data_IF_982269566644
#
_entry.id   IF_982269566644
#
_cell.length_a   1.000
_cell.length_b   1.000
_cell.length_c   1.000
_cell.angle_alpha   90.00
_cell.angle_beta   90.00
_cell.angle_gamma   90.00
#
_symmetry.space_group_name_H-M   'P 1'
#
loop_
_entity.id
_entity.type
_entity.pdbx_description
1 polymer ?
#
# COMPACT_ATOMS: atom_id res chain seq x y z
N UNK A 1 18.63 24.67 -1.79
CA UNK A 1 17.46 23.73 -2.39
C UNK A 1 17.61 22.50 -1.73
N UNK A 2 16.73 21.73 -1.52
CA UNK A 2 16.88 20.49 -1.18
C UNK A 2 16.29 19.44 -2.50
N UNK A 3 17.25 18.27 -2.96
CA UNK A 3 16.99 17.66 -4.08
C UNK A 3 17.00 16.34 -3.82
N UNK A 4 15.29 15.82 -3.61
CA UNK A 4 15.37 14.32 -3.26
C UNK A 4 15.70 13.62 -5.01
N UNK A 5 16.83 12.77 -4.38
CA UNK A 5 17.30 11.49 -5.33
C UNK A 5 16.48 10.20 -5.64
N UNK A 6 15.92 9.87 -6.52
CA UNK A 6 15.07 8.26 -6.58
C UNK A 6 16.24 7.43 -7.24
N UNK A 7 16.19 6.04 -6.65
CA UNK A 7 16.86 4.87 -7.39
C UNK A 7 15.80 4.27 -7.58
N UNK A 8 15.43 3.84 -8.57
CA UNK A 8 14.89 2.23 -9.29
C UNK A 8 15.35 1.09 -8.53
N UNK A 9 14.42 0.61 -7.77
CA UNK A 9 15.12 -0.91 -7.40
C UNK A 9 13.92 -1.59 -6.87
N UNK A 10 14.48 -2.90 -6.81
CA UNK A 10 13.24 -4.08 -6.47
C UNK A 10 12.94 -3.50 -5.29
N UNK A 11 11.04 -3.57 -5.03
CA UNK A 11 10.86 -3.40 -4.07
C UNK A 11 11.03 -4.38 -2.80
N UNK A 12 11.19 -3.67 -1.37
CA UNK A 12 12.00 -3.98 -0.09
C UNK A 12 11.06 -5.13 0.34
N UNK A 13 11.54 -6.27 1.15
CA UNK A 13 10.99 -7.32 1.61
C UNK A 13 10.10 -6.73 2.88
N UNK A 14 9.93 -5.52 3.37
CA UNK A 14 9.17 -5.18 3.69
C UNK A 14 7.63 -5.14 3.15
N UNK A 15 7.84 -4.67 2.50
CA UNK A 15 6.55 -4.00 1.46
C UNK A 15 5.99 -5.56 1.42
N UNK A 16 7.10 -6.19 0.16
CA UNK A 16 6.31 -7.52 -0.26
C UNK A 16 5.28 -8.42 0.99
N UNK A 17 6.08 -8.33 2.57
CA UNK A 17 5.70 -8.98 3.26
C UNK A 17 3.98 -8.25 3.63
N UNK A 18 4.01 -7.15 3.45
CA UNK A 18 2.87 -6.57 3.75
C UNK A 18 1.54 -6.50 2.51
N UNK A 19 1.99 -6.36 1.56
CA UNK A 19 0.72 -7.06 0.38
C UNK A 19 0.77 -8.55 0.77
N UNK A 20 1.57 -9.55 0.69
CA UNK A 20 1.23 -10.73 0.90
C UNK A 20 0.22 -11.22 1.88
N UNK A 21 0.16 -10.15 3.29
CA UNK A 21 -0.25 -10.50 4.05
C UNK A 21 -1.92 -10.01 3.82
N UNK A 22 -2.19 -8.42 2.78
CA UNK A 22 -3.33 -8.48 2.31
C UNK A 22 -4.32 -9.12 1.45
N UNK A 23 -2.95 -9.73 0.44
CA UNK A 23 -3.66 -10.60 -0.42
C UNK A 23 -3.88 -11.81 0.19
N UNK A 24 -3.43 -12.66 1.07
CA UNK A 24 -3.69 -13.50 1.87
C UNK A 24 -4.55 -13.24 2.94
N UNK A 25 -5.16 -12.40 3.42
CA UNK A 25 -6.38 -11.75 4.33
C UNK A 25 -5.59 -12.11 5.24
N UNK A 26 -4.71 -12.51 5.88
CA UNK A 26 -4.42 -12.13 7.35
C UNK A 26 -3.91 -11.42 8.54
N UNK A 27 -3.06 -10.14 8.14
CA UNK A 27 -3.28 -8.19 8.25
C UNK A 27 -2.58 -8.65 9.91
N UNK A 28 -1.24 -10.05 9.72
CA UNK A 28 0.04 -10.02 10.65
C UNK A 28 1.23 -8.95 10.87
N UNK A 29 2.03 -9.93 11.49
CA UNK A 29 3.57 -9.44 11.75
C UNK A 29 3.37 -8.07 9.98
N UNK A 30 3.66 -8.86 8.86
CA UNK A 30 3.73 -7.71 8.00
C UNK A 30 3.29 -6.28 7.99
N UNK A 31 2.20 -6.05 8.78
CA UNK A 31 2.20 -4.32 9.56
C UNK A 31 2.80 -3.77 10.45
N UNK A 32 3.59 -4.59 11.05
CA UNK A 32 4.86 -4.20 12.04
C UNK A 32 5.94 -2.61 10.74
N UNK A 33 5.58 -2.99 9.79
CA UNK A 33 6.32 -1.46 9.14
C UNK A 33 5.67 -0.43 9.13
N UNK A 34 4.67 -0.31 9.78
CA UNK A 34 4.18 1.06 10.54
C UNK A 34 4.49 1.44 12.03
N UNK A 35 4.79 2.85 11.71
CA UNK A 35 4.99 3.23 12.99
C UNK A 35 3.22 3.50 13.95
N UNK A 36 3.41 3.32 15.63
CA UNK A 36 2.46 3.13 15.69
C UNK A 36 1.47 4.31 15.69
N UNK A 37 2.26 5.38 15.34
CA UNK A 37 0.86 6.46 15.25
C UNK A 37 0.84 6.89 13.70
N UNK A 38 1.09 6.17 12.57
CA UNK A 38 1.33 5.99 11.12
C UNK A 38 -0.38 6.50 10.78
N UNK A 39 0.00 7.49 9.76
CA UNK A 39 -1.50 7.56 9.33
C UNK A 39 -2.18 7.06 7.50
N UNK A 40 -2.84 6.49 7.44
CA UNK A 40 -3.00 5.75 5.67
C UNK A 40 -4.54 6.47 5.77
N UNK A 41 -4.29 6.91 4.21
CA UNK A 41 -5.33 7.23 3.09
C UNK A 41 -5.39 6.64 2.12
N UNK A 42 -6.13 5.86 1.40
CA UNK A 42 -6.07 5.20 0.21
C UNK A 42 -7.26 5.42 -0.74
N UNK A 43 -7.83 7.16 -0.32
CA UNK A 43 -8.89 7.96 -0.95
C UNK A 43 -10.14 7.97 -0.25
N UNK A 44 -10.45 7.03 0.50
CA UNK A 44 -11.34 6.77 1.71
C UNK A 44 -11.85 8.15 2.91
N UNK A 45 -10.72 7.63 3.54
CA UNK A 45 -11.08 9.01 4.79
C UNK A 45 -9.27 8.47 5.16
N UNK A 46 -8.90 9.45 6.39
CA UNK A 46 -7.74 9.07 7.02
C UNK A 46 -7.43 8.17 8.08
N UNK A 47 -6.94 6.93 8.32
CA UNK A 47 -6.91 6.31 9.09
C UNK A 47 -5.58 6.26 10.15
N UNK A 48 -5.96 6.65 11.65
CA UNK A 48 -4.91 7.19 12.10
C UNK A 48 -4.78 5.95 13.10
N UNK A 49 -3.23 5.73 13.19
CA UNK A 49 -2.36 4.67 14.22
C UNK A 49 -2.59 3.40 13.44
N UNK A 50 -1.79 2.50 13.51
CA UNK A 50 -1.13 0.93 12.80
C UNK A 50 -2.36 0.34 12.61
N UNK A 51 -2.97 0.25 14.37
CA UNK A 51 -4.30 -0.45 14.60
C UNK A 51 -5.04 -0.45 13.74
N UNK A 52 -5.51 1.08 14.20
CA UNK A 52 -7.26 1.39 13.03
C UNK A 52 -6.40 1.40 11.47
N UNK A 53 -4.81 1.16 11.02
CA UNK A 53 -4.95 0.87 9.47
C UNK A 53 -5.08 -0.29 9.00
N UNK A 54 -4.83 -1.54 10.09
CA UNK A 54 -4.91 -2.78 9.92
C UNK A 54 -6.47 -3.38 9.60
N UNK A 55 -6.94 -2.72 10.91
CA UNK A 55 -8.54 -2.88 11.10
C UNK A 55 -9.55 -2.41 9.97
N UNK A 56 -9.17 -0.96 9.22
CA UNK A 56 -9.92 -0.88 8.45
C UNK A 56 -9.52 -1.25 7.11
N UNK A 57 -8.43 -1.10 6.79
CA UNK A 57 -7.87 -2.15 5.72
C UNK A 57 -8.55 -3.72 5.79
N UNK A 58 -8.66 -4.35 6.67
CA UNK A 58 -9.01 -5.78 6.54
C UNK A 58 -10.97 -5.54 6.65
N UNK A 59 -11.28 -4.56 6.85
CA UNK A 59 -12.84 -4.57 6.52
C UNK A 59 -13.25 -3.80 5.05
N UNK A 60 -12.02 -2.81 4.67
CA UNK A 60 -12.22 -2.62 3.11
C UNK A 60 -11.90 -3.80 2.35
N UNK A 61 -11.16 -4.91 2.17
CA UNK A 61 -10.56 -6.10 1.47
C UNK A 61 -11.83 -7.02 1.91
N UNK A 62 -12.57 -7.30 2.79
CA UNK A 62 -13.64 -8.13 3.14
C UNK A 62 -14.46 -7.78 2.63
N UNK A 63 -14.87 -6.84 1.38
CA UNK A 63 -16.19 -6.58 0.81
C UNK A 63 -16.30 -7.33 0.07
N UNK A 64 -15.93 -8.22 -0.93
CA UNK A 64 -16.62 -9.33 -1.75
C UNK A 64 -15.67 -9.44 -2.76
N UNK A 65 -14.66 -9.29 -2.42
CA UNK A 65 -13.11 -9.51 -3.86
C UNK A 65 -12.33 -9.63 -2.99
N UNK A 66 -10.99 -10.36 -3.85
CA UNK A 66 -10.05 -10.80 -3.47
C UNK A 66 -8.70 -9.24 -4.63
N UNK A 67 -7.66 -9.62 -4.12
CA UNK A 67 -6.44 -8.57 -4.60
C UNK A 67 -5.69 -8.86 -4.63
N UNK A 68 -5.06 -9.09 -5.90
CA UNK A 68 -3.51 -9.03 -5.87
C UNK A 68 -2.66 -7.86 -6.38
N UNK A 69 -1.47 -7.74 -5.92
CA UNK A 69 -0.42 -6.52 -5.97
C UNK A 69 0.61 -7.34 -7.03
N UNK A 70 0.14 -6.38 -8.25
CA UNK A 70 1.34 -6.71 -9.48
C UNK A 70 2.42 -5.30 -9.37
N UNK A 71 3.65 -6.02 -8.90
CA UNK A 71 4.88 -4.59 -8.89
C UNK A 71 5.34 -4.41 -10.32
N UNK A 72 5.41 -3.07 -10.62
CA UNK A 72 5.48 -3.05 -12.10
C UNK A 72 7.05 -1.98 -11.69
N UNK A 73 7.06 -0.92 -10.62
CA UNK A 73 8.42 -0.61 -10.48
C UNK A 73 8.08 0.20 -8.71
N UNK A 74 9.54 0.33 -8.18
CA UNK A 74 9.55 0.63 -7.08
C UNK A 74 10.46 2.12 -7.02
N UNK A 75 10.50 2.84 -6.29
CA UNK A 75 11.36 4.33 -6.27
C UNK A 75 11.93 4.46 -4.64
N UNK A 76 12.51 4.10 -4.86
CA UNK A 76 13.61 4.50 -3.65
C UNK A 76 14.69 5.64 -2.99
N UNK A 77 14.23 6.15 -1.88
CA UNK A 77 14.81 7.86 -1.34
C UNK A 77 14.65 7.31 -0.09
N UNK A 78 15.44 7.87 1.02
CA UNK A 78 15.59 7.81 2.33
C UNK A 78 14.19 7.84 3.18
N UNK A 79 13.61 8.73 2.70
CA UNK A 79 12.37 9.46 3.16
C UNK A 79 10.95 9.08 2.65
N UNK A 80 11.26 8.77 1.33
CA UNK A 80 10.27 8.53 0.73
C UNK A 80 10.45 7.34 -0.19
N UNK A 81 9.41 6.71 -0.24
CA UNK A 81 9.64 5.55 -1.38
C UNK A 81 7.88 5.03 -2.14
N UNK A 82 8.43 5.08 -3.21
CA UNK A 82 7.13 5.33 -4.30
C UNK A 82 7.05 3.75 -5.19
N UNK A 83 5.91 3.16 -4.64
CA UNK A 83 5.53 1.91 -5.60
C UNK A 83 4.43 2.35 -6.28
N UNK A 84 4.73 1.69 -7.56
CA UNK A 84 3.87 2.30 -8.84
C UNK A 84 3.17 0.71 -9.38
N UNK A 85 2.45 0.04 -9.42
CA UNK A 85 1.72 -1.12 -10.07
C UNK A 85 0.42 -1.43 -10.45
N UNK A 86 -0.14 -2.37 -10.59
CA UNK A 86 -1.48 -2.55 -10.89
C UNK A 86 -2.09 -3.22 -9.75
N UNK A 87 -3.30 -3.23 -9.25
CA UNK A 87 -4.08 -4.15 -8.48
C UNK A 87 -4.61 -5.14 -8.93
N UNK A 88 -4.74 -6.41 -9.07
CA UNK A 88 -5.43 -7.57 -9.98
C UNK A 88 -6.89 -7.20 -8.57
N UNK A 89 -8.32 -7.68 -9.21
CA UNK A 89 -9.18 -7.07 -8.41
C UNK A 89 -9.96 -7.96 -9.00
N UNK A 90 -10.54 -9.34 -8.58
CA UNK A 90 -11.56 -10.18 -8.52
C UNK A 90 -12.95 -10.30 -7.40
N UNK A 91 -14.05 -10.12 -8.28
CA UNK A 91 -15.14 -10.00 -7.68
C UNK A 91 -15.75 -11.72 -7.25
N UNK A 92 -16.31 -11.63 -5.56
CA UNK A 92 -17.10 -12.58 -5.56
C UNK A 92 -18.10 -13.27 -6.75
N UNK A 93 -19.00 -12.22 -6.40
CA UNK A 93 -20.42 -11.65 -7.54
C UNK A 93 -19.81 -11.88 -8.77
N UNK A 94 -20.34 -13.43 -9.64
CA UNK A 94 -19.55 -13.33 -11.08
C UNK A 94 -20.32 -13.15 -12.02
N UNK A 95 -21.37 -11.21 -11.95
CA UNK A 95 -21.60 -10.66 -12.52
C UNK A 95 -20.78 -9.67 -12.83
N UNK A 96 -19.89 -9.53 -11.61
CA UNK A 96 -19.21 -8.17 -11.38
C UNK A 96 -17.77 -8.24 -12.32
N UNK A 97 -17.38 -8.19 -13.24
CA UNK A 97 -16.18 -8.38 -14.23
C UNK A 97 -14.67 -7.54 -12.86
N UNK A 98 -13.97 -8.52 -13.35
CA UNK A 98 -12.65 -8.60 -12.52
C UNK A 98 -11.82 -7.15 -13.27
N UNK A 99 -11.37 -6.45 -12.76
CA UNK A 99 -10.11 -4.97 -13.26
C UNK A 99 -9.02 -5.21 -12.70
N UNK A 100 -7.93 -4.28 -13.38
CA UNK A 100 -7.03 -4.27 -12.90
C UNK A 100 -5.93 -3.05 -12.88
N UNK A 101 -6.77 -1.76 -12.27
CA UNK A 101 -6.58 -0.57 -11.91
C UNK A 101 -4.85 -0.49 -11.73
N UNK A 102 -4.19 0.97 -12.49
CA UNK A 102 -3.38 0.99 -12.24
C UNK A 102 -3.13 1.79 -10.31
N UNK A 103 -2.12 1.80 -9.89
CA UNK A 103 -2.39 2.29 -8.72
C UNK A 103 -0.95 3.08 -8.01
N UNK A 104 -0.54 3.76 -7.11
CA UNK A 104 0.60 4.73 -7.15
C UNK A 104 0.82 4.60 -5.26
N UNK A 105 1.54 3.78 -4.83
CA UNK A 105 1.50 4.23 -3.29
C UNK A 105 2.53 5.02 -2.78
N UNK A 106 2.66 6.44 -2.24
CA UNK A 106 3.15 6.76 -1.59
C UNK A 106 4.04 6.71 0.25
N UNK A 107 5.11 6.27 0.36
CA UNK A 107 5.40 5.75 2.06
C UNK A 107 6.62 6.26 2.21
N UNK A 108 5.71 7.53 3.23
CA UNK A 108 6.87 8.48 4.02
C UNK A 108 7.29 8.05 5.14
N UNK A 109 8.49 8.03 5.55
CA UNK A 109 8.98 7.10 6.81
C UNK A 109 9.14 7.88 7.35
N UNK A 110 9.40 7.87 8.59
CA UNK A 110 9.41 8.38 10.04
C UNK A 110 11.09 8.51 10.01
N UNK A 111 10.90 9.68 10.29
CA UNK A 111 12.37 10.89 10.53
C UNK A 111 13.62 10.20 11.42
N UNK A 112 12.73 10.26 12.51
CA UNK A 112 13.09 9.15 13.83
C UNK A 112 13.42 7.71 13.82
N UNK A 113 12.56 7.03 13.08
CA UNK A 113 13.19 5.57 12.97
C UNK A 113 12.66 5.18 11.35
N UNK A 114 14.03 5.78 10.23
CA UNK A 114 13.69 5.29 9.17
C UNK A 114 13.10 4.22 8.39
N UNK A 115 13.10 3.12 9.34
CA UNK A 115 12.69 1.95 8.96
C UNK A 115 11.59 1.48 8.75
N UNK A 116 10.34 2.70 9.98
CA UNK A 116 9.20 2.66 9.54
C UNK A 116 8.13 3.50 8.77
N UNK A 117 6.84 3.21 8.21
CA UNK A 117 6.23 3.75 7.61
C UNK A 117 5.43 4.70 8.36
N UNK A 118 5.21 6.41 8.32
CA UNK A 118 4.74 7.43 9.19
C UNK A 118 3.47 7.70 8.27
N UNK A 119 3.56 7.95 7.14
CA UNK A 119 2.17 7.96 6.51
C UNK A 119 2.16 7.09 4.88
N UNK A 120 1.18 6.38 4.75
CA UNK A 120 0.61 5.77 3.54
C UNK A 120 -0.04 6.83 2.81
N UNK A 121 -0.16 7.14 1.51
CA UNK A 121 -1.11 7.36 0.14
C UNK A 121 -1.16 6.44 -0.52
N UNK A 122 -2.58 6.50 -1.01
CA UNK A 122 -2.34 5.53 -2.16
C UNK A 122 -3.49 6.19 -2.98
N UNK A 123 -2.97 6.27 -3.99
CA UNK A 123 -4.17 6.40 -5.41
C UNK A 123 -4.02 5.16 -5.96
N UNK A 124 -6.11 4.91 -6.15
CA UNK A 124 -6.11 4.30 -7.69
C UNK A 124 -6.51 4.73 -9.02
N UNK A 125 -5.73 4.81 -9.66
CA UNK A 125 -5.96 5.74 -10.95
C UNK A 125 -6.84 5.41 -11.67
N UNK A 126 -7.98 6.66 -12.27
CA UNK A 126 -8.34 5.99 -13.19
C UNK A 126 -7.43 5.10 -14.37
N UNK A 127 -8.28 3.83 -14.91
CA UNK A 127 -7.48 3.15 -15.50
C UNK A 127 -7.88 3.46 -17.38
N UNK A 128 -7.39 3.73 -18.15
CA UNK A 128 -7.59 3.91 -19.23
C UNK A 128 -7.14 5.34 -20.27
N UNK A 129 -5.98 5.91 -19.32
CA UNK A 129 -5.85 6.97 -20.10
C UNK A 129 -5.14 6.81 -21.22
#
# INVERSE_FOLDING_TARGET
MHTITFTKTTPPDWLLAMWKEIDDKTFGKGFDCFAENAICNLGVADWHGREAIRNNLRQFIDKGFTAHQDVVEFWDSPLLKIFHGKVGMKFDDPSIKSVRPTMTHFFYMDEKAPTKVKHWIGLVGPTGF
#
